data_IF_373144687725
#
_entry.id   IF_373144687725
#
_cell.length_a   1.000
_cell.length_b   1.000
_cell.length_c   1.000
_cell.angle_alpha   90.00
_cell.angle_beta   90.00
_cell.angle_gamma   90.00
#
_symmetry.space_group_name_H-M   'P 1'
#
loop_
_entity.id
_entity.type
_entity.pdbx_description
1 polymer ?
#
# COMPACT_ATOMS: atom_id res chain seq x y z
N UNK A 1 -12.78 -0.39 -4.91
CA UNK A 1 -11.61 1.15 -5.78
C UNK A 1 -10.43 0.27 -5.43
N UNK A 2 -9.17 0.23 -6.73
CA UNK A 2 -7.81 -0.21 -6.72
C UNK A 2 -7.09 1.09 -6.48
N UNK A 3 -5.80 1.55 -5.28
CA UNK A 3 -5.22 2.50 -4.86
C UNK A 3 -3.90 1.59 -4.37
N UNK A 4 -2.87 2.68 -5.27
CA UNK A 4 -1.68 2.41 -5.26
C UNK A 4 -0.65 3.37 -4.06
N UNK A 5 -0.46 2.75 -3.09
CA UNK A 5 0.22 2.93 -1.68
C UNK A 5 1.44 3.40 -2.13
N UNK A 6 2.22 4.44 -2.43
CA UNK A 6 4.03 4.49 -2.60
C UNK A 6 4.74 5.28 -0.98
N UNK A 7 5.39 4.84 -0.30
CA UNK A 7 5.91 5.91 0.62
C UNK A 7 5.32 5.85 2.14
N UNK A 8 4.22 4.82 1.46
CA UNK A 8 3.86 4.17 3.39
C UNK A 8 4.29 3.72 4.67
N UNK A 9 5.81 3.47 4.50
CA UNK A 9 6.51 3.21 5.37
C UNK A 9 7.48 4.43 6.05
N UNK A 10 6.98 5.78 5.48
CA UNK A 10 8.09 7.10 6.02
C UNK A 10 7.15 7.66 7.57
N UNK A 11 8.10 8.58 7.87
CA UNK A 11 7.24 9.11 8.97
C UNK A 11 5.76 9.52 8.91
N UNK A 12 5.24 10.27 8.02
CA UNK A 12 3.94 10.68 7.31
C UNK A 12 3.23 9.24 6.63
N UNK A 13 3.55 8.64 6.21
CA UNK A 13 3.11 7.27 5.84
C UNK A 13 2.77 6.60 6.50
N UNK A 14 3.50 5.82 7.74
CA UNK A 14 3.00 5.06 8.91
C UNK A 14 1.84 6.10 9.53
N UNK A 15 1.81 7.16 9.33
CA UNK A 15 0.60 7.67 10.66
C UNK A 15 -0.75 7.91 9.52
N UNK A 16 -0.33 8.19 8.32
CA UNK A 16 -1.62 7.67 6.96
C UNK A 16 -2.16 6.34 7.33
N UNK A 17 -1.33 5.32 7.44
CA UNK A 17 -1.35 3.58 7.86
C UNK A 17 -2.32 3.50 8.58
N UNK A 18 -1.89 4.56 9.91
CA UNK A 18 -2.63 4.61 11.27
C UNK A 18 -3.88 4.42 11.19
N UNK A 19 -4.08 5.61 10.53
CA UNK A 19 -5.53 6.52 10.43
C UNK A 19 -6.55 5.69 9.82
N UNK A 20 -5.35 5.05 8.43
CA UNK A 20 -6.72 4.68 7.43
C UNK A 20 -7.32 3.47 7.64
N UNK A 21 -6.45 2.51 8.97
CA UNK A 21 -7.14 1.16 9.62
C UNK A 21 -8.14 1.46 10.73
N UNK A 22 -8.10 2.82 11.79
CA UNK A 22 -8.81 3.47 12.90
C UNK A 22 -9.84 3.29 12.15
N UNK A 23 -9.83 4.24 11.16
CA UNK A 23 -11.41 4.78 9.96
C UNK A 23 -12.14 3.32 9.05
N UNK A 24 -11.36 2.79 9.26
CA UNK A 24 -11.54 1.09 8.51
C UNK A 24 -12.05 1.78 7.19
N UNK A 25 -10.99 2.43 6.47
CA UNK A 25 -11.05 3.20 5.15
C UNK A 25 -10.45 1.41 4.21
N UNK A 26 -9.58 0.93 4.28
CA UNK A 26 -9.32 -0.71 3.41
C UNK A 26 -10.81 -1.19 3.56
N UNK A 27 -11.72 -1.25 4.17
CA UNK A 27 -12.87 -1.51 4.15
C UNK A 27 -13.43 -1.86 2.93
N UNK A 28 -12.80 -0.30 2.01
CA UNK A 28 -13.72 0.67 0.84
C UNK A 28 -12.74 0.42 -0.85
N UNK A 29 -11.37 -0.05 0.10
CA UNK A 29 -10.17 -0.20 -1.31
C UNK A 29 -9.57 -1.65 -1.24
N UNK A 30 -9.16 -1.57 -2.79
CA UNK A 30 -8.47 -2.79 -3.05
C UNK A 30 -6.95 -2.04 -2.80
N UNK A 31 -6.20 -1.91 -1.61
CA UNK A 31 -4.67 -1.59 -1.71
C UNK A 31 -3.64 -2.44 -2.29
N UNK A 32 -2.82 -1.55 -3.08
CA UNK A 32 -1.70 -2.16 -3.44
C UNK A 32 0.11 -1.26 -2.97
N UNK A 33 0.87 -1.96 -2.58
CA UNK A 33 1.84 -1.37 -2.20
C UNK A 33 3.00 -1.57 -2.50
N UNK A 34 3.78 -0.79 -3.13
CA UNK A 34 4.70 -0.29 -3.59
C UNK A 34 5.97 0.24 -2.49
N UNK A 35 7.02 -0.36 -3.26
CA UNK A 35 8.76 0.21 -2.56
C UNK A 35 9.25 0.67 -3.15
N UNK A 36 10.57 1.48 -2.97
CA UNK A 36 11.28 2.04 -3.91
C UNK A 36 12.70 1.09 -3.24
N UNK A 37 12.58 0.20 -2.44
CA UNK A 37 13.97 -0.23 -1.47
C UNK A 37 13.83 -1.79 -1.24
N UNK A 38 12.44 -2.60 -1.60
CA UNK A 38 11.79 -3.66 -1.21
C UNK A 38 10.41 -4.30 -1.96
N UNK A 39 11.15 -4.13 -3.38
CA UNK A 39 10.01 -4.47 -3.86
C UNK A 39 10.13 -6.30 -3.79
N UNK A 40 8.67 -6.55 -4.62
CA UNK A 40 8.88 -8.74 -4.46
C UNK A 40 9.39 -8.90 -3.16
N UNK A 41 9.14 -8.33 -1.98
CA UNK A 41 8.89 -8.74 -0.18
C UNK A 41 7.24 -8.54 0.06
N UNK A 42 7.33 -9.20 1.26
CA UNK A 42 5.91 -9.59 1.76
C UNK A 42 5.24 -8.23 1.83
N UNK A 43 4.01 -7.80 1.58
CA UNK A 43 3.22 -7.01 1.57
C UNK A 43 2.48 -6.84 3.55
N UNK A 44 2.28 -5.61 3.84
CA UNK A 44 1.79 -5.52 5.15
C UNK A 44 0.61 -5.61 5.20
N UNK A 45 -0.10 -6.40 6.47
CA UNK A 45 -1.17 -7.06 6.36
C UNK A 45 -2.00 -5.47 7.05
N UNK A 46 -2.43 -4.42 6.76
CA UNK A 46 -3.46 -3.78 7.66
C UNK A 46 -5.08 -3.56 6.89
N UNK A 47 -5.37 -3.48 8.20
CA UNK A 47 -6.81 -3.72 8.52
C UNK A 47 -7.30 -5.20 7.83
N UNK A 48 -6.45 -5.91 8.36
CA UNK A 48 -6.98 -7.29 8.38
C UNK A 48 -7.32 -7.91 6.63
N UNK A 49 -6.81 -6.56 5.89
CA UNK A 49 -6.37 -7.00 3.82
C UNK A 49 -4.79 -7.69 3.45
N UNK A 50 -5.17 -8.50 3.32
CA UNK A 50 -3.72 -8.98 2.69
C UNK A 50 -3.34 -8.35 1.39
N UNK A 51 -2.52 -8.24 0.83
CA UNK A 51 -2.53 -7.31 -0.63
C UNK A 51 -1.04 -8.79 -1.32
N UNK A 52 -0.59 -8.57 -2.77
CA UNK A 52 0.18 -8.78 -3.16
C UNK A 52 1.21 -8.06 -2.87
N UNK A 53 2.36 -9.18 -3.21
CA UNK A 53 3.60 -8.90 -2.94
C UNK A 53 4.06 -7.38 -3.45
N UNK A 54 5.27 -6.78 -2.60
CA UNK A 54 5.13 -5.37 -2.66
C UNK A 54 6.02 -5.10 -4.44
N UNK A 55 5.26 -3.96 -5.10
CA UNK A 55 5.21 -3.48 -6.10
C UNK A 55 6.44 -2.64 -6.49
N UNK A 56 7.58 -2.33 -7.61
CA UNK A 56 8.13 -2.06 -7.44
C UNK A 56 7.56 -0.35 -7.92
N UNK A 57 8.16 0.59 -7.03
CA UNK A 57 7.49 2.10 -7.35
C UNK A 57 7.92 2.92 -8.56
N UNK A 58 9.04 2.40 -8.98
CA UNK A 58 9.14 3.10 -10.33
C UNK A 58 8.68 2.74 -11.61
N UNK A 59 7.80 1.70 -11.12
CA UNK A 59 7.25 1.26 -12.62
C UNK A 59 6.05 1.93 -13.11
N UNK A 60 5.75 2.97 -13.55
CA UNK A 60 4.73 3.74 -13.53
C UNK A 60 3.98 2.93 -14.76
N UNK A 61 4.30 1.90 -15.49
CA UNK A 61 3.54 1.27 -15.99
C UNK A 61 2.23 0.32 -15.38
N UNK A 62 2.80 -0.29 -14.24
CA UNK A 62 1.58 -0.87 -13.24
C UNK A 62 0.52 0.40 -12.76
N UNK A 63 0.69 1.47 -12.55
CA UNK A 63 -0.62 2.52 -12.56
C UNK A 63 -0.89 2.79 -13.53
N UNK A 64 -1.07 2.21 -15.13
CA UNK A 64 -2.08 2.42 -16.00
C UNK A 64 -3.74 1.83 -16.13
N UNK A 65 -3.92 1.64 -15.31
CA UNK A 65 -4.95 0.47 -14.95
C UNK A 65 -6.75 1.63 -14.98
#
# INVERSE_FOLDING_TARGET
MKVGLVGWRGMVGSVLMQRMVEENDFAHIEPFYFSTSNAGGEAPSFGGKTAPALMEATDITSLKQ
#
